data_IF_379390077065
#
_entry.id   IF_379390077065
#
_cell.length_a   1.000
_cell.length_b   1.000
_cell.length_c   1.000
_cell.angle_alpha   90.00
_cell.angle_beta   90.00
_cell.angle_gamma   90.00
#
_symmetry.space_group_name_H-M   'P 1'
#
loop_
_entity.id
_entity.type
_entity.pdbx_description
1 polymer ?
#
# COMPACT_ATOMS: atom_id res chain seq x y z
N UNK A 1 7.53 -6.25 -6.85
CA UNK A 1 7.64 -5.52 -8.29
C UNK A 1 9.30 -4.99 -8.73
N UNK A 2 9.76 -5.03 -9.52
CA UNK A 2 11.43 -4.47 -9.87
C UNK A 2 10.96 -2.91 -9.67
N UNK A 3 12.17 -2.08 -9.00
CA UNK A 3 12.46 -1.19 -8.23
C UNK A 3 12.47 -0.15 -9.35
N UNK A 4 12.69 -0.72 -10.94
CA UNK A 4 12.44 0.04 -12.44
C UNK A 4 11.30 0.03 -12.49
N UNK A 5 10.32 -0.50 -12.22
CA UNK A 5 9.04 -0.32 -12.57
C UNK A 5 8.30 0.55 -11.69
N UNK A 6 8.41 0.91 -10.18
CA UNK A 6 8.20 1.35 -9.43
C UNK A 6 8.30 2.90 -10.16
N UNK A 7 9.85 2.87 -10.16
CA UNK A 7 10.44 4.17 -11.01
C UNK A 7 9.72 4.97 -11.88
N UNK A 8 9.38 4.01 -12.65
CA UNK A 8 8.95 4.66 -13.76
C UNK A 8 7.26 4.60 -13.73
N UNK A 9 6.34 4.00 -12.84
CA UNK A 9 5.54 4.85 -12.18
C UNK A 9 5.48 6.04 -11.35
N UNK A 10 6.82 6.28 -10.53
CA UNK A 10 6.39 7.53 -10.08
C UNK A 10 7.01 8.84 -11.34
N UNK A 11 7.54 8.32 -12.14
CA UNK A 11 8.02 9.40 -13.20
C UNK A 11 6.42 9.97 -13.88
N UNK A 12 5.78 8.75 -14.31
CA UNK A 12 4.70 9.21 -15.07
C UNK A 12 4.12 9.68 -13.99
N UNK A 13 3.36 9.72 -12.86
CA UNK A 13 2.76 10.12 -11.64
C UNK A 13 3.07 11.95 -11.75
N UNK A 14 4.55 12.11 -11.45
CA UNK A 14 5.10 13.52 -11.27
C UNK A 14 5.01 14.25 -12.32
N UNK A 15 5.10 13.56 -13.88
CA UNK A 15 4.76 14.07 -15.29
C UNK A 15 3.62 14.67 -15.04
N UNK A 16 2.57 13.77 -14.73
CA UNK A 16 1.20 14.04 -14.79
C UNK A 16 0.90 15.39 -13.48
N UNK A 17 1.49 15.29 -12.66
CA UNK A 17 0.70 16.21 -11.25
C UNK A 17 1.64 17.55 -11.68
N UNK A 18 3.13 17.36 -12.27
CA UNK A 18 3.69 18.55 -13.12
C UNK A 18 2.43 19.74 -14.15
N UNK A 19 1.83 18.61 -15.20
CA UNK A 19 1.15 18.74 -16.24
C UNK A 19 0.01 19.77 -15.89
N UNK A 20 -0.75 19.11 -14.64
CA UNK A 20 -1.95 19.44 -14.47
C UNK A 20 -2.06 20.85 -13.48
N UNK A 21 -0.72 21.23 -12.90
CA UNK A 21 -0.07 22.55 -12.25
C UNK A 21 0.17 23.64 -13.11
N UNK A 22 0.60 23.72 -14.49
CA UNK A 22 0.55 24.53 -15.06
C UNK A 22 -0.38 24.82 -16.93
N UNK A 23 -1.15 25.63 -16.65
CA UNK A 23 -2.25 25.69 -17.60
C UNK A 23 -1.95 25.85 -19.11
N UNK A 24 -0.94 25.64 -19.71
CA UNK A 24 -0.30 25.54 -20.48
C UNK A 24 -0.20 24.18 -21.10
N UNK A 25 -0.74 22.88 -20.48
CA UNK A 25 -0.55 21.64 -21.06
C UNK A 25 -2.03 21.40 -21.53
N UNK A 26 -1.57 20.97 -22.58
CA UNK A 26 -3.34 20.49 -22.90
C UNK A 26 -3.67 19.37 -22.55
N UNK A 27 -5.41 19.40 -21.94
CA UNK A 27 -5.80 18.15 -21.49
C UNK A 27 -6.11 17.01 -22.45
N UNK A 28 -5.63 16.70 -23.16
CA UNK A 28 -5.39 15.57 -24.05
C UNK A 28 -3.95 15.22 -23.90
N UNK A 29 -2.94 16.40 -23.91
CA UNK A 29 -1.65 15.24 -23.39
C UNK A 29 -1.67 14.69 -21.79
N UNK A 30 -2.39 15.23 -20.62
CA UNK A 30 -3.08 15.19 -19.82
C UNK A 30 -3.95 13.81 -19.78
N UNK A 31 -4.71 13.65 -20.80
CA UNK A 31 -5.65 12.28 -20.91
C UNK A 31 -4.63 11.34 -21.12
N UNK A 32 -3.58 11.06 -21.91
CA UNK A 32 -3.05 9.72 -23.01
C UNK A 32 -2.16 9.29 -21.18
N UNK A 33 -1.66 10.42 -21.02
CA UNK A 33 -0.38 10.13 -19.91
C UNK A 33 -1.17 9.54 -18.75
N UNK A 34 -2.37 9.90 -18.03
CA UNK A 34 -2.98 9.11 -17.24
C UNK A 34 -3.74 7.90 -17.57
N UNK A 35 -4.13 7.89 -18.97
CA UNK A 35 -4.97 6.17 -19.52
C UNK A 35 -3.28 5.75 -19.63
N UNK A 36 -2.42 5.92 -19.34
CA UNK A 36 -1.04 5.24 -19.40
C UNK A 36 -0.78 4.89 -18.24
N UNK A 37 -0.84 5.75 -17.09
CA UNK A 37 -0.20 5.28 -15.87
C UNK A 37 -1.69 4.56 -15.61
N UNK A 38 -2.93 4.53 -15.68
CA UNK A 38 -3.86 3.76 -15.26
C UNK A 38 -3.66 2.17 -15.51
N UNK A 39 -3.27 2.14 -16.86
CA UNK A 39 -3.03 0.60 -17.71
C UNK A 39 -1.97 -0.18 -16.69
N UNK A 40 -0.89 0.89 -16.60
CA UNK A 40 0.30 0.21 -16.31
C UNK A 40 0.39 0.27 -14.53
N UNK A 41 -0.77 0.91 -13.83
CA UNK A 41 -0.97 0.51 -12.54
C UNK A 41 -2.14 -0.88 -12.46
N UNK A 42 -2.65 -1.05 -13.57
CA UNK A 42 -4.02 -1.81 -13.74
C UNK A 42 -5.08 -1.63 -12.73
N UNK A 43 -5.59 0.04 -13.02
CA UNK A 43 -6.44 0.24 -12.13
C UNK A 43 -7.68 0.18 -13.21
N UNK A 44 -8.24 -0.53 -13.28
CA UNK A 44 -9.30 -0.78 -14.66
C UNK A 44 -10.45 0.16 -14.79
N UNK A 45 -10.95 0.53 -13.22
CA UNK A 45 -11.78 1.83 -13.26
C UNK A 45 -11.50 3.14 -13.62
N UNK A 46 -10.05 3.52 -13.43
CA UNK A 46 -9.55 4.76 -13.94
C UNK A 46 -9.31 4.88 -15.11
N UNK A 47 -8.82 3.74 -16.29
CA UNK A 47 -8.44 3.48 -17.46
C UNK A 47 -10.33 3.54 -17.72
N UNK A 48 -11.05 2.93 -17.72
CA UNK A 48 -12.28 3.06 -18.01
C UNK A 48 -12.73 4.93 -18.05
N UNK A 49 -12.58 5.17 -16.92
CA UNK A 49 -13.07 6.74 -16.42
C UNK A 49 -11.76 7.80 -17.68
N UNK A 50 -10.83 7.83 -17.51
CA UNK A 50 -9.82 8.37 -19.03
C UNK A 50 -10.39 8.45 -20.28
N UNK A 51 -10.89 7.21 -20.36
CA UNK A 51 -11.46 6.84 -21.75
C UNK A 51 -12.30 7.47 -21.96
N UNK A 52 -13.61 7.52 -21.48
CA UNK A 52 -14.98 8.03 -21.50
C UNK A 52 -14.20 9.59 -21.19
N UNK A 53 -13.57 10.35 -20.54
CA UNK A 53 -13.01 11.57 -20.39
C UNK A 53 -12.48 12.36 -21.97
N UNK A 54 -11.61 11.31 -22.79
CA UNK A 54 -11.10 11.54 -24.54
C UNK A 54 -12.51 11.35 -24.92
N UNK A 55 -13.22 10.03 -25.25
CA UNK A 55 -14.44 10.01 -26.23
C UNK A 55 -15.97 10.38 -25.69
N UNK A 56 -15.88 10.97 -25.08
CA UNK A 56 -17.15 11.71 -24.69
C UNK A 56 -18.44 10.21 -23.92
N UNK A 57 -19.62 10.43 -23.46
CA UNK A 57 -20.22 9.32 -22.71
C UNK A 57 -21.64 8.70 -23.54
N UNK A 58 -21.79 7.35 -24.29
CA UNK A 58 -22.92 7.59 -24.97
C UNK A 58 -24.40 7.81 -24.49
N UNK A 59 -25.44 7.89 -25.31
CA UNK A 59 -26.67 8.43 -24.42
C UNK A 59 -27.30 7.35 -23.79
N UNK A 60 -26.85 6.12 -23.77
CA UNK A 60 -27.66 4.93 -23.25
C UNK A 60 -26.09 4.66 -22.15
N UNK A 61 -25.74 5.57 -21.25
CA UNK A 61 -24.39 5.04 -20.51
C UNK A 61 -25.10 4.55 -19.32
N UNK A 62 -24.63 3.08 -19.04
CA UNK A 62 -25.25 2.72 -17.67
C UNK A 62 -23.61 2.63 -16.87
N UNK A 63 -23.64 3.90 -16.24
CA UNK A 63 -22.53 3.62 -15.25
C UNK A 63 -22.31 5.01 -14.35
N UNK A 64 -23.28 4.88 -13.45
CA UNK A 64 -23.84 6.01 -12.75
C UNK A 64 -22.93 6.23 -11.56
N UNK A 65 -21.77 5.29 -11.27
CA UNK A 65 -20.41 5.36 -10.30
C UNK A 65 -19.55 6.25 -10.93
N UNK A 66 -19.28 6.40 -12.34
CA UNK A 66 -18.47 7.32 -13.50
C UNK A 66 -18.70 8.24 -13.74
N UNK A 67 -20.27 8.23 -13.53
CA UNK A 67 -21.00 9.85 -14.32
C UNK A 67 -20.71 11.02 -12.95
N UNK A 68 -20.82 10.08 -11.34
CA UNK A 68 -20.62 10.54 -10.28
C UNK A 68 -19.37 11.06 -10.12
N UNK A 69 -18.36 10.56 -10.51
CA UNK A 69 -17.19 10.58 -10.53
C UNK A 69 -16.58 11.48 -11.13
N UNK A 70 -16.96 11.44 -12.51
CA UNK A 70 -17.12 13.06 -13.24
C UNK A 70 -17.61 14.13 -13.07
N UNK A 71 -18.55 14.01 -12.12
CA UNK A 71 -19.00 15.47 -11.93
C UNK A 71 -20.26 15.84 -13.01
N UNK A 72 -20.44 14.78 -13.69
CA UNK A 72 -20.95 14.80 -15.12
C UNK A 72 -23.05 14.63 -14.68
N UNK A 73 -23.69 13.65 -13.73
CA UNK A 73 -24.44 13.80 -13.12
C UNK A 73 -25.28 15.14 -13.05
N UNK A 74 -26.30 15.34 -14.03
CA UNK A 74 -27.47 16.61 -13.12
C UNK A 74 -28.32 16.03 -12.78
N UNK A 75 -29.17 14.84 -12.94
CA UNK A 75 -30.39 13.76 -12.13
C UNK A 75 -30.01 12.63 -12.39
N UNK A 76 -30.62 11.92 -12.14
CA UNK A 76 -31.01 10.65 -12.36
C UNK A 76 -31.19 9.86 -13.49
N UNK A 77 -31.30 11.26 -14.34
CA UNK A 77 -31.81 10.60 -15.73
C UNK A 77 -30.94 11.39 -17.15
N UNK A 78 -30.17 12.24 -16.25
CA UNK A 78 -29.21 13.48 -17.52
C UNK A 78 -28.14 13.54 -16.90
N UNK A 79 -26.91 13.72 -17.84
CA UNK A 79 -25.67 13.87 -17.69
C UNK A 79 -25.36 14.41 -18.79
N UNK A 80 -23.92 15.10 -18.70
CA UNK A 80 -23.09 15.92 -19.39
C UNK A 80 -22.67 14.68 -21.02
N UNK A 81 -22.63 14.51 -21.73
CA UNK A 81 -22.21 13.66 -22.50
C UNK A 81 -21.02 13.86 -23.21
N UNK A 82 -20.51 15.19 -23.49
CA UNK A 82 -19.63 15.50 -24.16
C UNK A 82 -17.83 15.32 -23.65
N UNK A 83 -17.09 14.80 -24.55
CA UNK A 83 -15.71 14.74 -24.04
C UNK A 83 -14.98 15.97 -23.32
N UNK A 84 -13.86 15.63 -22.28
CA UNK A 84 -13.78 16.58 -21.89
C UNK A 84 -12.97 17.99 -23.18
N UNK A 85 -12.16 17.41 -23.46
CA UNK A 85 -11.78 18.69 -24.61
C UNK A 85 -12.56 19.04 -25.59
N UNK A 86 -13.97 18.49 -25.62
CA UNK A 86 -15.09 19.11 -26.84
C UNK A 86 -15.72 20.53 -25.60
N UNK A 87 -15.62 19.97 -24.19
CA UNK A 87 -16.20 20.79 -23.15
C UNK A 87 -14.97 21.81 -22.91
N UNK A 88 -14.06 21.63 -23.42
CA UNK A 88 -13.04 22.68 -22.69
C UNK A 88 -13.10 23.82 -24.19
N UNK A 89 -13.08 23.08 -25.36
CA UNK A 89 -13.35 24.12 -26.53
C UNK A 89 -14.50 24.69 -26.40
N UNK A 90 -15.58 24.64 -26.58
CA UNK A 90 -16.55 25.32 -25.54
C UNK A 90 -16.90 26.23 -25.10
N UNK A 91 -15.58 25.80 -23.89
CA UNK A 91 -16.08 27.30 -22.69
C UNK A 91 -15.84 28.52 -23.08
N UNK A 92 -15.00 28.36 -24.04
CA UNK A 92 -14.55 30.24 -24.21
C UNK A 92 -15.70 31.07 -24.68
N UNK A 93 -16.46 30.22 -25.94
CA UNK A 93 -17.66 31.08 -26.53
C UNK A 93 -18.94 30.93 -25.43
N UNK A 94 -19.17 30.15 -24.26
CA UNK A 94 -20.29 30.27 -22.97
C UNK A 94 -19.48 31.22 -22.16
N UNK A 95 -18.60 31.29 -21.64
CA UNK A 95 -18.18 32.66 -21.27
C UNK A 95 -18.53 33.73 -21.60
N UNK A 96 -17.85 33.82 -22.93
CA UNK A 96 -18.31 34.76 -23.66
C UNK A 96 -20.35 35.71 -23.99
N UNK A 97 -20.97 33.95 -24.16
CA UNK A 97 -22.32 34.39 -24.11
C UNK A 97 -22.54 34.63 -23.08
N UNK A 98 -22.29 33.73 -21.86
CA UNK A 98 -22.63 34.20 -20.48
C UNK A 98 -22.55 35.68 -20.57
N UNK A 99 -21.43 36.14 -20.65
CA UNK A 99 -21.26 37.50 -19.96
C UNK A 99 -22.25 38.81 -21.17
N UNK A 100 -22.33 38.59 -22.57
CA UNK A 100 -22.88 39.21 -23.31
C UNK A 100 -24.90 39.03 -22.84
N UNK A 101 -25.13 38.04 -22.61
CA UNK A 101 -26.01 38.08 -21.59
C UNK A 101 -26.34 39.02 -20.72
N UNK A 102 -25.77 38.75 -19.43
CA UNK A 102 -25.75 39.53 -18.82
C UNK A 102 -25.35 40.81 -18.87
N UNK A 103 -24.42 41.50 -19.52
CA UNK A 103 -24.39 42.86 -20.30
C UNK A 103 -26.23 43.11 -20.91
N UNK A 104 -27.31 42.56 -21.77
CA UNK A 104 -28.28 42.73 -22.03
C UNK A 104 -29.02 42.66 -20.71
N UNK A 105 -28.77 41.55 -19.86
CA UNK A 105 -29.91 42.01 -18.75
C UNK A 105 -29.90 43.87 -18.17
N UNK A 106 -28.48 43.72 -18.01
CA UNK A 106 -28.21 45.07 -16.88
C UNK A 106 -28.97 45.88 -17.62
N UNK A 107 -28.69 45.96 -19.66
CA UNK A 107 -29.58 47.44 -19.97
C UNK A 107 -30.87 46.51 -20.17
N UNK A 108 -31.07 46.19 -20.26
CA UNK A 108 -32.78 45.68 -20.14
C UNK A 108 -33.71 46.61 -19.41
N UNK A 109 -35.14 46.78 -19.77
CA UNK A 109 -36.34 47.77 -19.00
C UNK A 109 -37.45 47.43 -19.71
N UNK A 110 -38.57 47.82 -19.02
CA UNK A 110 -39.81 47.36 -18.70
C UNK A 110 -39.99 45.71 -19.41
N UNK A 111 -41.18 45.46 -19.87
CA UNK A 111 -41.07 43.55 -20.23
C UNK A 111 -40.58 43.40 -20.79
N UNK A 112 -39.12 43.84 -21.06
CA UNK A 112 -38.14 42.96 -21.94
C UNK A 112 -37.08 42.19 -20.51
N UNK A 113 -37.30 42.34 -19.39
CA UNK A 113 -36.27 42.04 -18.09
C UNK A 113 -36.39 40.91 -17.70
N UNK A 114 -37.44 40.24 -17.83
CA UNK A 114 -37.47 38.89 -17.39
C UNK A 114 -36.81 37.55 -18.32
N UNK A 115 -37.43 38.40 -19.62
CA UNK A 115 -36.53 37.12 -20.97
C UNK A 115 -35.20 37.49 -21.01
N UNK A 116 -34.66 38.49 -20.95
CA UNK A 116 -33.06 38.57 -20.43
C UNK A 116 -32.41 38.15 -19.24
N UNK A 117 -33.21 38.16 -18.10
CA UNK A 117 -33.54 37.20 -17.31
C UNK A 117 -33.02 35.93 -17.02
N UNK A 118 -33.76 35.19 -17.88
CA UNK A 118 -34.13 34.26 -18.08
C UNK A 118 -32.74 33.76 -19.16
N UNK A 119 -32.39 34.21 -20.04
CA UNK A 119 -31.30 34.10 -20.86
C UNK A 119 -30.19 34.39 -20.22
N UNK A 120 -29.69 34.97 -19.51
CA UNK A 120 -28.59 35.14 -18.70
C UNK A 120 -28.72 33.97 -17.71
N UNK A 121 -29.52 33.56 -16.65
CA UNK A 121 -29.62 32.51 -16.17
C UNK A 121 -28.92 30.92 -16.70
N UNK A 122 -29.87 30.66 -17.69
CA UNK A 122 -29.52 29.37 -19.14
C UNK A 122 -27.90 29.63 -19.00
N UNK A 123 -27.92 30.78 -19.49
CA UNK A 123 -26.10 30.74 -20.57
C UNK A 123 -24.85 30.61 -19.22
N UNK A 124 -25.50 31.43 -17.87
CA UNK A 124 -24.71 31.05 -16.80
C UNK A 124 -24.99 29.41 -16.51
N UNK A 125 -25.94 29.22 -16.30
CA UNK A 125 -25.80 27.74 -15.87
C UNK A 125 -25.14 26.62 -17.13
N UNK A 126 -25.18 27.26 -17.76
CA UNK A 126 -24.71 25.93 -19.09
C UNK A 126 -22.88 26.32 -19.06
N UNK A 127 -22.78 27.30 -18.83
CA UNK A 127 -21.09 27.84 -18.23
C UNK A 127 -20.81 27.08 -17.31
N UNK A 128 -21.53 27.76 -15.63
CA UNK A 128 -20.92 27.11 -14.94
C UNK A 128 -21.02 25.44 -14.78
N UNK A 129 -21.96 24.49 -15.60
CA UNK A 129 -21.74 23.06 -15.56
C UNK A 129 -20.81 22.78 -16.36
N UNK A 130 -20.15 23.36 -17.23
CA UNK A 130 -18.60 23.01 -18.62
C UNK A 130 -17.39 23.09 -17.04
N UNK A 131 -17.69 24.44 -16.41
CA UNK A 131 -16.47 24.67 -15.14
C UNK A 131 -16.49 23.36 -14.45
N UNK A 132 -17.76 23.50 -14.13
CA UNK A 132 -17.70 22.21 -13.03
C UNK A 132 -17.27 21.15 -13.26
N UNK A 133 -17.61 20.18 -14.72
CA UNK A 133 -16.75 18.88 -15.48
C UNK A 133 -15.26 18.77 -15.17
N UNK A 134 -15.04 20.56 -15.87
CA UNK A 134 -13.76 20.44 -16.32
C UNK A 134 -13.04 20.28 -14.58
N UNK A 135 -12.92 21.26 -14.15
CA UNK A 135 -12.37 21.26 -12.69
C UNK A 135 -12.50 20.01 -11.53
N UNK A 136 -14.06 19.29 -11.77
CA UNK A 136 -13.87 18.39 -11.61
C UNK A 136 -12.62 16.58 -11.90
N UNK A 137 -12.84 16.99 -13.53
CA UNK A 137 -11.74 16.06 -14.11
C UNK A 137 -10.22 16.29 -13.42
N UNK A 138 -9.89 17.70 -13.60
CA UNK A 138 -8.47 18.18 -12.96
C UNK A 138 -8.23 17.43 -11.67
N UNK A 139 -9.30 17.53 -10.41
CA UNK A 139 -9.03 17.12 -9.54
C UNK A 139 -9.10 16.15 -9.30
N UNK A 140 -10.31 14.92 -9.91
CA UNK A 140 -10.12 13.57 -10.05
C UNK A 140 -8.40 13.06 -10.52
N UNK A 141 -8.03 13.62 -11.60
CA UNK A 141 -6.83 13.26 -12.31
C UNK A 141 -6.19 13.86 -11.50
N UNK A 142 -5.83 14.17 -10.76
CA UNK A 142 -4.21 15.06 -9.76
C UNK A 142 -4.81 14.04 -9.07
N UNK A 143 -5.79 13.87 -8.19
CA UNK A 143 -5.88 12.79 -6.99
C UNK A 143 -5.42 11.11 -7.15
N UNK A 144 -5.85 11.14 -8.47
CA UNK A 144 -5.02 9.46 -8.98
C UNK A 144 -4.11 9.48 -9.38
N UNK A 145 -3.46 10.57 -9.70
CA UNK A 145 -1.86 10.20 -9.66
C UNK A 145 -0.97 10.90 -8.36
N UNK A 146 -1.68 11.48 -7.67
CA UNK A 146 -1.00 11.65 -6.35
C UNK A 146 -1.33 10.52 -5.54
N UNK A 147 -1.81 9.89 -5.56
CA UNK A 147 -2.36 8.40 -5.03
C UNK A 147 -1.50 7.39 -5.45
N UNK A 148 -1.61 7.56 -6.49
CA UNK A 148 -0.56 6.49 -7.38
C UNK A 148 0.73 6.45 -7.09
N UNK A 149 1.44 7.89 -7.16
CA UNK A 149 2.69 8.39 -6.55
C UNK A 149 3.06 7.55 -5.25
N UNK A 150 2.12 8.02 -4.26
CA UNK A 150 2.72 7.86 -2.75
C UNK A 150 2.38 6.44 -2.39
N UNK A 151 1.49 5.16 -3.31
CA UNK A 151 1.76 4.16 -3.46
C UNK A 151 3.07 3.19 -3.77
N UNK A 152 3.28 3.92 -4.72
CA UNK A 152 4.22 3.31 -5.86
C UNK A 152 6.10 3.61 -4.72
N UNK A 153 5.86 4.74 -4.23
CA UNK A 153 6.90 5.45 -3.57
C UNK A 153 6.73 4.23 -2.22
N UNK A 154 5.72 4.28 -1.22
CA UNK A 154 5.69 3.52 -0.36
C UNK A 154 6.39 1.93 -0.68
N UNK A 155 5.45 1.58 -1.40
CA UNK A 155 5.80 -0.03 -1.88
C UNK A 155 7.33 0.07 -2.05
N UNK A 156 8.30 1.10 -2.73
CA UNK A 156 9.42 0.82 -2.79
C UNK A 156 10.21 1.09 -1.65
N UNK A 157 10.06 1.98 -0.57
CA UNK A 157 10.84 2.67 0.83
C UNK A 157 10.20 1.09 1.53
N UNK A 158 9.15 0.72 1.48
CA UNK A 158 8.74 -0.61 2.37
C UNK A 158 9.28 -2.38 2.05
N UNK A 159 9.77 -1.84 0.43
CA UNK A 159 10.21 -3.29 -0.26
C UNK A 159 11.51 -3.10 0.59
N UNK A 160 12.32 -1.97 -0.03
CA UNK A 160 13.59 -1.92 0.48
C UNK A 160 14.04 -2.09 1.97
N UNK A 161 13.26 -1.65 3.01
CA UNK A 161 13.83 -1.94 4.18
C UNK A 161 13.50 -3.21 4.92
N UNK A 162 12.01 -3.89 4.16
CA UNK A 162 12.34 -5.29 4.49
C UNK A 162 13.25 -6.16 3.71
N UNK A 163 13.71 -5.86 2.50
CA UNK A 163 14.66 -6.44 1.59
C UNK A 163 16.05 -6.44 2.16
N UNK A 164 16.48 -5.27 2.51
CA UNK A 164 17.53 -5.15 3.31
C UNK A 164 18.13 -5.70 4.81
N UNK A 165 16.40 -5.66 5.31
CA UNK A 165 16.30 -6.57 6.82
C UNK A 165 16.32 -8.12 6.69
N UNK A 166 16.20 -8.43 5.52
CA UNK A 166 15.69 -10.07 4.74
C UNK A 166 17.34 -10.04 4.78
N UNK A 167 17.76 -9.48 4.48
CA UNK A 167 19.06 -9.72 3.28
C UNK A 167 20.43 -10.27 4.78
N UNK A 168 19.87 -9.03 5.94
CA UNK A 168 21.03 -8.46 7.08
C UNK A 168 20.72 -10.42 7.74
N UNK A 169 19.02 -10.79 8.03
CA UNK A 169 18.88 -11.41 9.14
C UNK A 169 19.43 -12.84 8.25
N UNK A 170 18.96 -13.22 7.03
CA UNK A 170 19.91 -14.06 5.95
C UNK A 170 20.90 -14.87 6.07
N UNK A 171 21.98 -13.60 6.52
CA UNK A 171 23.38 -13.71 6.36
C UNK A 171 23.57 -14.20 8.03
N UNK A 172 22.83 -13.57 8.86
CA UNK A 172 23.39 -13.65 10.40
C UNK A 172 22.71 -14.97 10.70
N UNK A 173 21.95 -15.42 10.17
CA UNK A 173 21.31 -16.87 10.57
C UNK A 173 22.03 -17.62 9.58
N UNK A 174 22.29 -18.08 8.29
CA UNK A 174 22.95 -18.44 7.71
C UNK A 174 24.59 -18.47 8.47
N UNK A 175 25.47 -17.53 9.31
CA UNK A 175 25.98 -17.59 9.71
C UNK A 175 26.32 -18.81 10.88
N UNK A 176 25.24 -18.07 11.85
CA UNK A 176 25.06 -18.60 12.91
C UNK A 176 24.13 -20.07 13.19
N UNK A 177 23.07 -20.04 12.63
CA UNK A 177 22.35 -21.67 12.50
C UNK A 177 21.64 -21.76 11.06
N UNK A 178 22.32 -22.10 9.69
CA UNK A 178 22.66 -22.93 8.32
C UNK A 178 21.49 -23.88 8.38
N UNK A 179 21.07 -24.74 9.39
CA UNK A 179 20.33 -25.88 9.65
C UNK A 179 19.08 -25.30 9.82
N UNK A 180 18.86 -24.21 10.69
CA UNK A 180 17.50 -23.47 11.07
C UNK A 180 17.30 -22.58 9.72
N UNK A 181 17.79 -22.16 9.26
CA UNK A 181 17.12 -21.24 7.86
C UNK A 181 16.73 -21.77 6.51
N UNK A 182 18.20 -22.59 6.36
CA UNK A 182 17.05 -23.49 4.98
C UNK A 182 16.22 -24.24 5.14
N UNK A 183 15.23 -24.45 6.25
CA UNK A 183 13.94 -24.76 5.96
C UNK A 183 12.78 -23.64 5.96
N UNK A 184 12.93 -22.32 6.38
CA UNK A 184 12.19 -21.33 5.79
C UNK A 184 11.47 -21.35 5.30
N UNK A 185 12.35 -21.56 3.58
CA UNK A 185 11.73 -21.60 2.26
C UNK A 185 10.82 -22.64 2.45
N UNK A 186 10.56 -23.66 2.53
CA UNK A 186 9.47 -24.81 2.81
C UNK A 186 8.34 -24.40 3.82
N UNK A 187 8.34 -23.51 5.00
CA UNK A 187 7.77 -23.02 5.72
C UNK A 187 6.55 -21.95 4.82
N UNK A 188 7.45 -21.24 4.12
CA UNK A 188 6.40 -20.21 3.58
C UNK A 188 5.68 -20.45 2.12
N UNK A 189 6.35 -21.73 1.45
CA UNK A 189 5.59 -22.61 0.47
C UNK A 189 4.11 -23.57 1.46
N UNK A 190 4.11 -23.99 2.16
CA UNK A 190 3.06 -24.41 3.23
C UNK A 190 2.05 -23.52 3.58
N UNK A 191 2.63 -22.05 3.91
CA UNK A 191 1.85 -20.95 4.43
C UNK A 191 0.71 -20.80 3.15
N UNK A 192 1.67 -20.26 1.65
CA UNK A 192 0.79 -20.11 0.58
C UNK A 192 -0.26 -20.88 -0.24
N UNK A 193 0.14 -22.40 0.27
CA UNK A 193 -1.13 -23.21 0.35
C UNK A 193 -2.24 -23.09 0.82
N UNK A 194 -2.05 -22.82 2.28
CA UNK A 194 -2.95 -22.57 3.12
C UNK A 194 -4.48 -23.12 3.59
N UNK A 195 -4.37 -24.41 2.95
CA UNK A 195 -4.94 -25.44 3.51
C UNK A 195 -4.10 -25.49 5.20
N UNK A 196 -5.17 -26.34 6.45
CA UNK A 196 -5.19 -26.49 7.24
C UNK A 196 -3.93 -27.56 7.90
N UNK A 197 -3.89 -28.80 6.66
CA UNK A 197 -2.63 -29.87 7.40
C UNK A 197 -1.22 -29.03 6.39
N UNK A 198 -1.15 -28.14 5.85
CA UNK A 198 -0.27 -27.31 5.57
C UNK A 198 0.54 -26.30 6.21
N UNK A 199 -0.80 -26.03 7.19
CA UNK A 199 -0.35 -24.28 8.08
C UNK A 199 0.31 -25.60 9.72
N UNK A 200 -0.66 -26.40 9.86
CA UNK A 200 0.40 -27.26 10.89
C UNK A 200 1.37 -27.90 10.48
N UNK A 201 1.95 -27.92 9.44
CA UNK A 201 2.95 -28.40 9.06
C UNK A 201 4.16 -27.23 9.34
N UNK A 202 3.61 -26.25 8.71
CA UNK A 202 4.36 -25.23 8.84
C UNK A 202 5.10 -24.46 9.97
N UNK A 203 3.87 -24.88 11.32
CA UNK A 203 3.95 -24.51 12.72
C UNK A 203 4.95 -25.76 13.14
N UNK A 204 5.03 -26.78 13.10
CA UNK A 204 5.61 -27.64 13.43
C UNK A 204 7.07 -27.68 12.91
N UNK A 205 7.18 -27.07 11.62
CA UNK A 205 8.59 -26.93 10.88
C UNK A 205 9.06 -25.26 11.72
N UNK A 206 8.30 -24.22 12.31
CA UNK A 206 8.53 -23.09 13.06
C UNK A 206 9.24 -23.45 13.97
N UNK A 207 8.85 -24.73 14.54
CA UNK A 207 9.08 -25.28 16.43
C UNK A 207 10.80 -25.49 16.37
N UNK A 208 10.94 -26.58 15.32
CA UNK A 208 11.41 -27.07 15.06
C UNK A 208 13.15 -26.22 14.95
N UNK A 209 12.78 -25.10 13.43
CA UNK A 209 13.73 -23.95 13.42
C UNK A 209 13.93 -23.06 14.69
N UNK A 210 13.10 -22.96 15.77
CA UNK A 210 13.71 -22.27 16.88
C UNK A 210 14.49 -23.13 17.52
N UNK A 211 13.92 -23.90 18.35
CA UNK A 211 14.66 -25.35 18.69
C UNK A 211 16.22 -25.72 18.39
N UNK A 212 16.11 -25.64 17.03
CA UNK A 212 17.45 -25.81 16.11
C UNK A 212 18.48 -24.61 16.94
N UNK A 213 17.63 -23.77 16.45
CA UNK A 213 18.78 -22.46 16.29
C UNK A 213 18.80 -21.76 17.56
N UNK A 214 17.91 -21.93 19.10
CA UNK A 214 18.46 -22.05 20.25
C UNK A 214 19.65 -23.26 20.78
N UNK A 215 19.49 -24.41 20.69
CA UNK A 215 20.39 -25.79 20.77
C UNK A 215 22.36 -24.46 20.13
N UNK A 216 21.44 -24.44 18.80
CA UNK A 216 22.73 -23.53 18.27
C UNK A 216 23.75 -22.54 18.88
N UNK A 217 22.75 -21.48 19.54
CA UNK A 217 23.72 -20.24 19.99
C UNK A 217 23.69 -20.70 21.34
N UNK A 218 23.41 -21.33 22.23
CA UNK A 218 23.37 -21.70 23.53
C UNK A 218 22.94 -23.63 23.50
N UNK A 219 23.91 -23.73 23.44
CA UNK A 219 23.77 -25.59 23.37
C UNK A 219 23.67 -25.92 25.12
N UNK A 220 22.91 -26.86 25.10
CA UNK A 220 22.55 -27.91 26.03
C UNK A 220 23.66 -28.15 27.04
N UNK A 221 23.23 -27.77 28.25
CA UNK A 221 24.37 -28.35 29.45
C UNK A 221 23.76 -29.14 30.58
N UNK A 222 24.90 -30.13 31.10
CA UNK A 222 24.23 -31.15 31.98
C UNK A 222 24.04 -30.53 33.43
N UNK A 223 24.65 -29.39 33.56
CA UNK A 223 24.52 -28.58 34.67
C UNK A 223 23.96 -27.12 35.17
N UNK A 224 23.20 -26.62 35.86
CA UNK A 224 22.53 -24.79 35.59
C UNK A 224 23.95 -24.34 35.68
N UNK A 225 23.56 -23.33 34.56
CA UNK A 225 24.52 -22.09 34.14
C UNK A 225 24.17 -21.23 35.38
N UNK A 226 25.20 -20.42 35.93
CA UNK A 226 24.53 -18.98 36.38
C UNK A 226 24.97 -17.88 35.25
N UNK A 227 24.19 -17.24 34.78
CA UNK A 227 24.27 -15.72 34.04
C UNK A 227 23.78 -14.85 35.29
N UNK A 228 24.48 -13.56 35.26
CA UNK A 228 24.91 -12.67 36.13
C UNK A 228 23.63 -12.99 37.74
N UNK A 229 24.42 -14.24 38.48
CA UNK A 229 23.53 -14.17 39.82
C UNK A 229 22.44 -14.97 39.74
N UNK A 230 21.92 -15.27 38.69
CA UNK A 230 20.68 -16.33 38.53
C UNK A 230 21.02 -17.39 37.90
N UNK A 231 20.58 -18.86 38.68
CA UNK A 231 20.96 -20.26 38.30
C UNK A 231 19.16 -20.69 36.72
N UNK A 232 20.27 -21.13 35.92
CA UNK A 232 19.52 -21.20 34.92
C UNK A 232 19.58 -22.55 34.34
N UNK A 233 18.54 -23.70 34.49
CA UNK A 233 18.13 -24.77 34.02
C UNK A 233 18.33 -25.07 32.51
N UNK A 234 19.75 -24.93 31.94
CA UNK A 234 19.73 -25.22 30.12
C UNK A 234 19.93 -26.74 30.06
N UNK A 235 19.14 -27.69 30.71
CA UNK A 235 19.59 -28.90 30.35
C UNK A 235 18.43 -29.42 29.03
N UNK A 236 18.75 -30.42 28.27
CA UNK A 236 18.62 -30.50 26.72
C UNK A 236 17.00 -30.69 26.97
N UNK A 237 16.42 -29.64 25.95
CA UNK A 237 14.66 -29.67 25.54
C UNK A 237 14.42 -28.68 26.42
N UNK A 238 14.95 -27.42 27.00
CA UNK A 238 14.29 -26.45 27.42
C UNK A 238 15.29 -25.16 26.47
N UNK A 239 14.49 -25.25 25.67
CA UNK A 239 14.62 -24.25 24.32
C UNK A 239 14.18 -23.18 25.23
N UNK A 240 13.03 -22.71 25.96
CA UNK A 240 12.42 -21.58 26.20
C UNK A 240 13.89 -21.03 27.35
N UNK A 241 14.69 -21.70 28.06
CA UNK A 241 15.47 -21.14 29.02
C UNK A 241 17.01 -20.83 27.82
N UNK A 242 17.48 -21.72 26.99
CA UNK A 242 17.98 -21.57 26.25
C UNK A 242 18.52 -20.28 25.63
N UNK A 243 17.10 -19.86 24.63
CA UNK A 243 16.78 -18.34 24.40
C UNK A 243 17.23 -17.61 25.39
N UNK A 244 16.61 -17.50 26.73
CA UNK A 244 17.00 -16.66 27.70
C UNK A 244 18.11 -16.08 27.86
N UNK A 245 19.10 -17.21 28.17
CA UNK A 245 20.29 -17.06 28.42
C UNK A 245 21.17 -16.79 27.36
N UNK A 246 21.06 -17.34 25.93
CA UNK A 246 21.63 -16.59 24.97
C UNK A 246 21.27 -14.86 24.65
N UNK A 247 20.14 -14.54 25.27
CA UNK A 247 19.84 -13.30 24.87
C UNK A 247 20.47 -12.28 26.24
N UNK A 248 20.18 -13.02 27.52
CA UNK A 248 21.19 -12.49 28.74
C UNK A 248 22.64 -11.94 28.13
N UNK A 249 23.51 -13.28 27.73
CA UNK A 249 24.41 -13.12 27.14
C UNK A 249 24.97 -12.32 26.36
N UNK A 250 23.98 -11.39 25.18
CA UNK A 250 24.40 -10.63 24.38
C UNK A 250 23.86 -9.37 24.33
N UNK A 251 23.54 -9.18 25.36
CA UNK A 251 23.14 -7.89 25.47
C UNK A 251 23.31 -7.16 27.32
N UNK A 252 23.76 -5.40 27.69
CA UNK A 252 23.85 -4.81 28.80
C UNK A 252 22.53 -4.47 28.75
N UNK A 253 21.55 -4.07 27.66
CA UNK A 253 20.55 -2.84 28.06
C UNK A 253 19.16 -3.99 28.46
N UNK A 254 19.11 -3.68 29.92
CA UNK A 254 17.76 -4.15 30.28
C UNK A 254 16.27 -3.96 29.81
N UNK A 255 16.42 -2.85 29.13
CA UNK A 255 14.64 -2.41 28.25
C UNK A 255 14.86 -3.71 27.08
N UNK A 256 15.89 -3.60 26.50
CA UNK A 256 16.15 -4.71 24.97
C UNK A 256 16.18 -5.90 25.39
N UNK A 257 16.83 -6.69 26.50
CA UNK A 257 16.57 -7.81 27.25
C UNK A 257 15.26 -8.39 27.49
N UNK A 258 14.44 -7.16 28.57
CA UNK A 258 13.45 -7.28 28.81
C UNK A 258 12.13 -7.28 27.67
N UNK A 259 12.50 -7.26 26.62
CA UNK A 259 11.36 -6.90 25.54
C UNK A 259 11.52 -8.40 24.58
N UNK A 260 12.96 -8.76 24.16
CA UNK A 260 13.54 -9.70 23.33
C UNK A 260 13.16 -11.14 24.11
N UNK A 261 13.10 -11.10 25.73
CA UNK A 261 12.85 -12.00 26.71
C UNK A 261 11.33 -12.34 26.43
N UNK A 262 10.83 -11.41 26.77
CA UNK A 262 8.90 -11.71 26.59
C UNK A 262 8.73 -11.95 25.22
N UNK A 263 9.21 -11.28 24.37
CA UNK A 263 9.10 -11.35 23.09
C UNK A 263 9.19 -13.18 22.36
N UNK A 264 10.28 -14.05 23.09
CA UNK A 264 10.94 -15.33 22.84
C UNK A 264 10.43 -16.20 23.39
N UNK A 265 9.48 -15.82 24.47
CA UNK A 265 8.72 -16.41 25.46
C UNK A 265 7.34 -16.86 24.98
N UNK A 266 6.43 -15.46 24.48
CA UNK A 266 5.07 -15.73 23.76
C UNK A 266 5.35 -16.40 22.41
N UNK A 267 6.52 -16.09 21.44
CA UNK A 267 6.90 -16.76 20.75
C UNK A 267 6.75 -18.10 20.79
N UNK A 268 7.70 -18.79 21.64
CA UNK A 268 7.49 -20.01 21.68
C UNK A 268 6.16 -21.11 22.04
N UNK A 269 5.76 -20.17 23.10
CA UNK A 269 4.58 -20.43 23.74
C UNK A 269 3.39 -20.94 22.26
N UNK A 270 3.05 -19.70 22.04
CA UNK A 270 2.19 -19.98 20.35
C UNK A 270 2.46 -21.06 19.86
N UNK A 271 4.25 -20.63 18.98
CA UNK A 271 4.63 -22.44 18.08
C UNK A 271 4.61 -23.16 18.71
N UNK A 272 4.62 -23.59 20.57
CA UNK A 272 4.07 -24.51 20.74
C UNK A 272 2.70 -25.52 20.93
N UNK A 273 1.95 -24.51 21.24
CA UNK A 273 0.53 -24.58 21.55
C UNK A 273 0.09 -25.01 20.16
N UNK A 274 0.75 -24.08 18.71
CA UNK A 274 -0.25 -23.80 17.62
C UNK A 274 -0.23 -25.61 16.58
N UNK A 275 0.09 -26.42 17.15
CA UNK A 275 0.66 -27.69 16.43
C UNK A 275 -0.88 -28.17 16.77
N UNK A 276 -1.57 -27.64 17.96
CA UNK A 276 -2.83 -28.76 18.33
C UNK A 276 -4.56 -27.30 18.39
N UNK A 277 -4.25 -26.58 17.60
CA UNK A 277 -5.18 -25.37 18.14
C UNK A 277 -5.52 -24.93 16.32
N UNK A 278 -6.57 -24.94 16.21
CA UNK A 278 -7.78 -24.20 14.50
C UNK A 278 -6.48 -22.69 14.34
N UNK A 279 -5.71 -22.61 14.13
CA UNK A 279 -4.88 -21.27 13.95
C UNK A 279 -5.45 -20.80 12.51
N UNK A 280 -5.81 -19.54 12.65
CA UNK A 280 -6.38 -19.12 11.75
C UNK A 280 -4.96 -18.52 10.19
N UNK A 281 -5.14 -19.21 9.13
CA UNK A 281 -3.95 -18.84 7.97
C UNK A 281 -3.14 -17.31 8.27
N UNK A 282 -4.00 -16.25 8.16
CA UNK A 282 -3.46 -15.00 8.42
C UNK A 282 -2.56 -14.92 9.93
N UNK A 283 -3.10 -15.43 11.02
CA UNK A 283 -2.70 -15.82 12.07
C UNK A 283 -0.77 -16.57 12.02
N UNK A 284 -1.22 -17.71 11.41
CA UNK A 284 -0.34 -18.57 11.26
C UNK A 284 0.69 -17.72 10.46
N UNK A 285 0.77 -16.53 9.36
CA UNK A 285 1.43 -15.93 8.47
C UNK A 285 2.35 -14.85 9.60
N UNK A 286 1.42 -14.10 10.35
CA UNK A 286 1.90 -13.45 11.55
C UNK A 286 3.11 -13.75 12.19
N UNK A 287 2.75 -15.37 12.69
CA UNK A 287 3.37 -16.01 13.39
C UNK A 287 4.91 -16.84 13.15
N UNK A 288 4.91 -17.09 12.12
CA UNK A 288 6.05 -17.31 11.27
C UNK A 288 7.28 -16.31 10.80
N UNK A 289 6.46 -14.98 10.52
CA UNK A 289 6.89 -13.78 9.95
C UNK A 289 7.65 -13.03 11.41
N UNK A 290 6.69 -13.16 12.53
CA UNK A 290 7.24 -12.74 13.86
C UNK A 290 8.45 -13.88 14.33
N UNK A 291 9.03 -14.98 14.34
CA UNK A 291 9.62 -15.96 14.42
C UNK A 291 11.34 -15.80 13.21
N UNK A 292 10.82 -15.22 12.17
CA UNK A 292 11.92 -14.86 11.39
C UNK A 292 12.62 -13.78 11.87
N UNK A 293 11.69 -12.53 11.98
CA UNK A 293 12.20 -11.30 12.65
C UNK A 293 13.05 -11.08 14.16
N UNK A 294 12.78 -12.44 15.09
CA UNK A 294 13.16 -12.45 16.03
C UNK A 294 14.30 -13.05 16.47
N UNK A 295 14.40 -14.27 15.32
CA UNK A 295 15.35 -14.95 15.09
C UNK A 295 16.57 -13.90 14.83
N UNK A 296 15.98 -13.24 14.02
CA UNK A 296 17.14 -12.24 13.05
C UNK A 296 17.51 -11.51 14.09
N UNK A 297 16.96 -11.02 14.85
CA UNK A 297 17.38 -10.07 16.11
C UNK A 297 18.11 -10.03 17.16
N UNK A 298 18.15 -11.69 17.38
CA UNK A 298 18.70 -12.56 18.10
C UNK A 298 20.32 -12.76 17.83
N UNK A 299 20.16 -13.11 16.25
CA UNK A 299 21.45 -13.75 15.64
C UNK A 299 22.28 -12.25 15.65
N UNK A 300 21.55 -10.62 15.21
CA UNK A 300 22.09 -9.48 14.93
C UNK A 300 22.73 -8.90 15.92
N UNK A 301 22.58 -9.41 17.81
CA UNK A 301 22.81 -8.53 18.96
C UNK A 301 24.11 -9.47 19.06
N UNK A 302 24.20 -10.86 18.71
CA UNK A 302 25.45 -12.04 19.24
C UNK A 302 26.50 -11.59 18.05
N UNK A 303 25.92 -11.24 16.99
CA UNK A 303 27.04 -10.71 15.93
C UNK A 303 27.45 -9.57 16.75
N UNK A 304 27.07 -8.93 17.31
CA UNK A 304 27.53 -7.53 17.60
C UNK A 304 28.02 -7.50 19.04
N UNK A 305 28.18 -8.47 19.95
CA UNK A 305 29.17 -9.02 20.73
C UNK A 305 30.43 -9.77 20.67
N UNK A 306 30.48 -10.13 19.59
CA UNK A 306 31.57 -10.94 18.90
C UNK A 306 32.64 -10.37 18.54
N UNK A 307 32.27 -9.14 17.67
CA UNK A 307 33.32 -8.27 16.67
C UNK A 307 33.36 -7.02 18.06
#
# INVERSE_FOLDING_TARGET
MSSAYANEIVRLADDLLLGLRFPAVSSEAVLHKAMHLARVTNQAEYAEYFRREAEGYPDSYDGPRLLRMSGRMVSDRLFIQPSILHLERVLPAQRQSAEQARQRFLSASGANVDRHLGTFQTSEASKTQTERVIDTFRRETHSFAAMTRFQALFGDASGNIFDLYRRSVDGLLADEAADAISKFPAVFERLAAGDTEAIGHAMLSCRRIVEAFAERICPAQAEQIEVEGEKIDIRSGNTKNQLRAAIRAATTSDSRRARLTRGANALWERVSTGVHADIAPDEARALVLNTYLLLGEIAEMRASVRN
#
